data_IF_665532017135
#
_entry.id   IF_665532017135
#
_cell.length_a   1.000
_cell.length_b   1.000
_cell.length_c   1.000
_cell.angle_alpha   90.00
_cell.angle_beta   90.00
_cell.angle_gamma   90.00
#
_symmetry.space_group_name_H-M   'P 1'
#
loop_
_entity.id
_entity.type
_entity.pdbx_description
1 polymer ?
#
# COMPACT_ATOMS: atom_id res chain seq x y z
N UNK A 1 30.24 -0.24 -17.06
CA UNK A 1 29.41 -0.86 -16.37
C UNK A 1 28.75 -0.03 -15.18
N UNK A 2 29.84 0.43 -13.97
CA UNK A 2 29.77 1.37 -13.16
C UNK A 2 29.35 2.72 -13.43
N UNK A 3 30.01 3.10 -14.40
CA UNK A 3 29.27 5.10 -14.73
C UNK A 3 27.99 5.07 -15.21
N UNK A 4 27.32 3.79 -15.56
CA UNK A 4 25.74 3.79 -15.97
C UNK A 4 24.73 3.25 -15.08
N UNK A 5 25.53 2.58 -14.21
CA UNK A 5 24.76 2.46 -13.03
C UNK A 5 25.28 3.54 -11.99
N UNK A 6 26.06 3.98 -11.69
CA UNK A 6 26.20 5.47 -10.79
C UNK A 6 25.24 6.91 -11.47
N UNK A 7 25.21 6.67 -13.18
CA UNK A 7 24.38 7.76 -13.69
C UNK A 7 22.75 7.21 -13.50
N UNK A 8 22.28 5.59 -13.79
CA UNK A 8 21.14 5.52 -13.92
C UNK A 8 20.42 5.72 -11.67
N UNK A 9 21.38 5.54 -10.86
CA UNK A 9 21.06 5.93 -9.30
C UNK A 9 20.75 7.04 -8.85
N UNK A 10 21.83 7.73 -10.16
CA UNK A 10 21.74 9.43 -9.60
C UNK A 10 19.95 10.02 -10.42
N UNK A 11 19.89 9.22 -11.49
CA UNK A 11 18.36 9.69 -12.08
C UNK A 11 17.74 9.22 -11.26
N UNK A 12 17.23 8.25 -10.62
CA UNK A 12 16.60 7.70 -9.90
C UNK A 12 16.48 8.55 -8.41
N UNK A 13 17.51 8.56 -8.11
CA UNK A 13 17.47 9.82 -6.47
C UNK A 13 16.44 11.43 -6.77
N UNK A 14 16.99 11.63 -8.46
CA UNK A 14 16.34 12.68 -9.05
C UNK A 14 15.22 12.74 -8.91
N UNK A 15 14.51 12.02 -9.82
CA UNK A 15 13.17 11.42 -10.16
C UNK A 15 12.11 11.90 -8.15
N UNK A 16 12.94 10.55 -7.55
CA UNK A 16 12.54 10.47 -6.07
C UNK A 16 11.81 12.13 -5.75
N UNK A 17 13.16 13.17 -5.65
CA UNK A 17 13.03 14.38 -5.47
C UNK A 17 12.09 15.39 -5.73
N UNK A 18 11.84 15.12 -7.41
CA UNK A 18 10.99 15.59 -7.92
C UNK A 18 9.51 14.93 -7.58
N UNK A 19 9.46 13.68 -7.39
CA UNK A 19 8.24 13.10 -7.51
C UNK A 19 7.73 13.38 -6.29
N UNK A 20 8.62 13.75 -5.22
CA UNK A 20 8.73 14.47 -3.77
C UNK A 20 8.06 15.89 -3.32
N UNK A 21 8.66 16.72 -4.34
CA UNK A 21 8.37 18.05 -4.50
C UNK A 21 7.05 18.50 -5.43
N UNK A 22 6.83 17.53 -5.73
CA UNK A 22 5.13 17.51 -6.24
C UNK A 22 4.38 17.01 -5.78
N UNK A 23 4.40 16.03 -4.89
CA UNK A 23 3.34 15.26 -3.71
C UNK A 23 3.20 16.33 -2.67
N UNK A 24 4.46 17.43 -2.50
CA UNK A 24 4.61 18.14 -1.26
C UNK A 24 3.97 19.67 -1.93
N UNK A 25 3.58 20.23 -2.89
CA UNK A 25 3.35 21.21 -3.63
C UNK A 25 1.97 21.05 -3.37
N UNK A 26 1.45 20.18 -3.30
CA UNK A 26 -0.22 19.77 -3.70
C UNK A 26 -0.87 20.50 -2.62
N UNK A 27 -1.90 21.17 -2.88
CA UNK A 27 -2.50 22.42 -2.30
C UNK A 27 -3.30 21.50 -0.23
N UNK A 28 -3.44 20.66 -0.75
CA UNK A 28 -4.09 19.42 0.24
C UNK A 28 -3.34 19.96 1.67
N UNK A 29 -1.55 19.74 1.18
CA UNK A 29 -1.02 20.29 2.15
C UNK A 29 -0.68 21.22 2.96
N UNK A 30 -1.03 22.36 2.51
CA UNK A 30 -1.48 23.93 2.84
C UNK A 30 -2.76 24.57 3.52
N UNK A 31 -3.85 24.13 3.59
CA UNK A 31 -5.03 24.20 3.81
C UNK A 31 -5.31 23.73 5.41
N UNK A 32 -5.22 24.38 6.29
CA UNK A 32 -6.03 24.36 7.58
C UNK A 32 -7.42 24.69 7.64
N UNK A 33 -7.73 23.88 6.88
CA UNK A 33 -9.61 24.28 7.02
C UNK A 33 -10.79 23.47 7.70
N UNK A 34 -11.88 24.16 7.51
CA UNK A 34 -12.84 23.80 8.22
C UNK A 34 -13.15 21.86 8.26
N UNK A 35 -12.78 21.32 9.34
CA UNK A 35 -13.21 19.49 8.69
C UNK A 35 -14.17 19.61 8.00
N UNK A 36 -14.50 19.09 6.49
CA UNK A 36 -15.41 18.08 5.94
C UNK A 36 -16.24 17.99 6.77
N UNK A 37 -17.75 17.77 6.43
CA UNK A 37 -18.93 17.44 6.94
C UNK A 37 -18.88 15.80 6.44
N UNK A 38 -19.64 14.86 7.18
CA UNK A 38 -19.41 13.72 6.83
C UNK A 38 -20.20 13.04 5.25
N UNK A 39 -21.01 14.18 5.00
CA UNK A 39 -21.79 14.20 3.48
C UNK A 39 -21.01 14.67 2.81
N UNK A 40 -20.05 16.02 3.35
CA UNK A 40 -19.07 16.17 1.86
C UNK A 40 -17.59 15.51 2.02
N UNK A 41 -17.06 14.86 2.77
CA UNK A 41 -16.62 13.85 3.02
C UNK A 41 -17.21 12.34 1.96
N UNK A 42 -17.95 12.00 2.15
CA UNK A 42 -18.96 10.99 1.16
C UNK A 42 -18.57 11.33 -0.14
N UNK A 43 -19.51 12.47 -0.82
CA UNK A 43 -19.15 12.72 -1.40
C UNK A 43 -17.75 13.27 -2.26
N UNK A 44 -16.60 13.81 -1.62
CA UNK A 44 -15.26 13.86 -2.29
C UNK A 44 -14.67 12.28 -2.45
N UNK A 45 -14.47 11.13 -1.43
CA UNK A 45 -14.00 9.97 -1.37
C UNK A 45 -14.54 9.24 -2.86
N UNK A 46 -16.36 9.34 -2.71
CA UNK A 46 -16.50 8.89 -3.97
C UNK A 46 -17.17 9.25 -5.27
N UNK A 47 -16.97 11.16 -5.48
CA UNK A 47 -16.31 11.93 -6.75
C UNK A 47 -14.67 11.98 -6.90
N UNK A 48 -14.53 12.69 -6.74
CA UNK A 48 -13.11 13.72 -6.91
C UNK A 48 -11.77 12.24 -6.65
N UNK A 49 -12.29 11.46 -5.22
CA UNK A 49 -11.26 10.20 -5.11
C UNK A 49 -11.47 8.77 -5.66
N UNK A 50 -12.55 8.96 -6.03
CA UNK A 50 -13.10 7.83 -6.50
C UNK A 50 -12.34 6.39 -6.59
N UNK A 51 -11.05 7.21 -7.50
CA UNK A 51 -9.89 5.88 -8.29
C UNK A 51 -8.61 5.62 -7.17
N UNK A 52 -8.56 6.60 -6.28
CA UNK A 52 -7.80 6.31 -5.17
C UNK A 52 -8.45 5.30 -3.95
N UNK A 53 -9.22 5.42 -4.11
CA UNK A 53 -10.67 4.75 -3.07
C UNK A 53 -10.60 3.21 -3.52
N UNK A 54 -11.10 3.11 -4.75
CA UNK A 54 -10.59 1.65 -5.30
C UNK A 54 -9.19 1.07 -5.21
N UNK A 55 -8.43 1.73 -5.96
CA UNK A 55 -6.82 1.30 -5.58
C UNK A 55 -7.26 0.61 -3.90
N UNK A 56 -6.77 1.72 -2.91
CA UNK A 56 -7.21 1.01 -2.05
C UNK A 56 -7.66 0.07 -1.31
N UNK A 57 -8.92 0.18 -1.68
CA UNK A 57 -9.81 -1.25 -1.52
C UNK A 57 -9.34 -2.49 -2.15
N UNK A 58 -8.99 -2.22 -3.30
CA UNK A 58 -8.32 -3.49 -3.86
C UNK A 58 -6.63 -3.97 -3.20
N UNK A 59 -5.88 -3.15 -2.48
CA UNK A 59 -4.66 -3.35 -1.46
C UNK A 59 -4.92 -3.70 -0.77
N UNK A 60 -6.35 -2.79 -0.19
CA UNK A 60 -6.79 -4.01 1.28
C UNK A 60 -7.50 -5.33 1.08
N UNK A 61 -8.01 -6.12 0.36
CA UNK A 61 -8.48 -7.20 -0.17
C UNK A 61 -7.30 -7.95 -0.51
N UNK A 62 -6.16 -7.51 -1.53
CA UNK A 62 -5.08 -7.97 -1.32
C UNK A 62 -3.75 -8.77 0.09
N UNK A 63 -4.31 -7.66 1.39
CA UNK A 63 -4.06 -7.93 2.58
C UNK A 63 -4.76 -8.71 3.28
N UNK A 64 -6.16 -8.92 2.77
CA UNK A 64 -6.66 -10.07 3.74
C UNK A 64 -6.40 -11.05 3.29
N UNK A 65 -6.02 -11.62 1.44
CA UNK A 65 -5.79 -12.29 1.02
C UNK A 65 -4.57 -13.09 1.94
N UNK A 66 -3.80 -12.30 1.29
CA UNK A 66 -2.31 -12.64 2.22
C UNK A 66 -2.49 -13.07 3.90
N UNK A 67 -3.35 -12.17 4.77
CA UNK A 67 -3.21 -12.92 6.09
C UNK A 67 -4.03 -14.12 6.53
N UNK A 68 -5.22 -14.46 5.58
CA UNK A 68 -5.90 -15.93 5.05
C UNK A 68 -4.63 -17.21 4.93
N UNK A 69 -3.91 -16.65 3.97
CA UNK A 69 -2.91 -17.51 3.81
C UNK A 69 -2.08 -17.68 4.60
N UNK A 70 -1.33 -17.29 5.30
CA UNK A 70 -0.02 -17.00 6.36
C UNK A 70 -1.08 -17.68 7.60
N UNK A 71 -2.22 -17.74 8.14
CA UNK A 71 -2.84 -18.44 8.89
C UNK A 71 -3.35 -20.02 8.25
N UNK A 72 -3.46 -20.30 7.25
CA UNK A 72 -3.64 -21.13 6.74
C UNK A 72 -1.99 -22.23 6.89
N UNK A 73 -1.38 -21.46 5.96
CA UNK A 73 -0.23 -21.73 6.30
C UNK A 73 0.48 -22.31 7.41
N UNK A 74 -0.12 -22.08 8.21
CA UNK A 74 0.53 -22.22 9.86
C UNK A 74 -0.24 -23.29 10.55
N UNK A 75 -1.62 -23.30 10.31
CA UNK A 75 -2.25 -24.69 10.38
C UNK A 75 -1.55 -25.69 9.54
N UNK A 76 -1.71 -26.04 8.69
CA UNK A 76 -1.14 -27.06 7.82
C UNK A 76 0.02 -27.43 8.30
N UNK A 77 1.53 -26.91 8.64
CA UNK A 77 2.12 -27.10 9.26
C UNK A 77 2.38 -27.86 10.81
N UNK A 78 0.91 -27.21 11.28
CA UNK A 78 0.83 -27.93 12.58
C UNK A 78 0.09 -29.90 12.23
N UNK A 79 -0.34 -29.28 11.39
CA UNK A 79 -1.60 -30.51 11.40
C UNK A 79 -0.50 -31.56 10.89
N UNK A 80 0.86 -31.35 9.95
CA UNK A 80 1.61 -32.54 9.32
C UNK A 80 2.26 -33.14 11.11
N UNK A 81 2.92 -32.06 11.70
CA UNK A 81 3.94 -32.57 12.67
C UNK A 81 2.73 -33.17 13.72
N UNK A 82 1.46 -33.02 13.47
CA UNK A 82 0.65 -34.06 14.14
C UNK A 82 0.50 -35.21 13.67
N UNK A 83 0.23 -35.55 12.28
CA UNK A 83 0.12 -36.77 11.48
C UNK A 83 1.49 -37.65 11.61
N UNK A 84 2.56 -36.56 11.66
CA UNK A 84 4.26 -37.53 11.93
C UNK A 84 4.09 -38.10 12.67
N UNK A 85 4.08 -37.21 14.06
CA UNK A 85 4.44 -37.23 15.42
C UNK A 85 3.25 -38.32 16.15
N UNK A 86 2.44 -38.87 15.70
CA UNK A 86 2.14 -40.26 15.33
C UNK A 86 1.93 -41.76 15.37
N UNK A 87 3.14 -41.75 14.63
CA UNK A 87 3.87 -42.83 14.07
C UNK A 87 5.13 -43.04 14.43
N UNK A 88 5.14 -43.36 15.81
CA UNK A 88 6.61 -43.42 16.84
C UNK A 88 5.87 -44.39 17.92
#
# INVERSE_FOLDING_TARGET
MRGISALAQIGVFTLLIILLSEVMSHPMWGETGTPPTTVDFAVSIFGDWSVATIVLGVLLAMAMIGASYLVRDERLVNLIWDLEGDEE
#
